data_IF_472452042925
#
_entry.id   IF_472452042925
#
_cell.length_a   1.000
_cell.length_b   1.000
_cell.length_c   1.000
_cell.angle_alpha   90.00
_cell.angle_beta   90.00
_cell.angle_gamma   90.00
#
_symmetry.space_group_name_H-M   'P 1'
#
loop_
_entity.id
_entity.type
_entity.pdbx_description
1 polymer ?
#
# COMPACT_ATOMS: atom_id res chain seq x y z
N UNK A 1 29.81 11.18 -11.83
CA UNK A 1 29.15 10.12 -12.93
C UNK A 1 27.73 10.55 -13.14
N UNK A 2 27.56 12.27 -13.82
CA UNK A 2 26.07 13.14 -13.81
C UNK A 2 25.55 12.06 -14.68
N UNK A 3 24.67 11.34 -14.82
CA UNK A 3 23.50 10.29 -15.56
C UNK A 3 22.57 11.25 -16.11
N UNK A 4 22.19 11.63 -17.46
CA UNK A 4 21.29 12.30 -17.64
C UNK A 4 20.20 12.36 -17.10
N UNK A 5 19.23 13.49 -16.84
CA UNK A 5 17.82 13.61 -15.96
C UNK A 5 17.27 12.09 -17.26
N UNK A 6 16.44 11.20 -16.56
CA UNK A 6 15.95 10.11 -17.17
C UNK A 6 14.99 11.01 -18.05
N UNK A 7 14.50 10.62 -19.14
CA UNK A 7 13.00 11.00 -19.87
C UNK A 7 11.80 10.92 -19.70
N UNK A 8 10.98 11.82 -19.20
CA UNK A 8 9.99 11.55 -18.81
C UNK A 8 9.00 10.42 -18.83
N UNK A 9 9.04 9.72 -20.04
CA UNK A 9 8.83 7.97 -20.19
C UNK A 9 9.57 7.20 -18.73
N UNK A 10 11.11 7.33 -18.87
CA UNK A 10 11.54 6.34 -17.96
C UNK A 10 11.43 6.87 -16.60
N UNK A 11 10.68 8.06 -15.94
CA UNK A 11 10.42 8.33 -14.90
C UNK A 11 9.22 8.20 -14.42
N UNK A 12 8.77 8.30 -15.57
CA UNK A 12 6.76 7.48 -15.34
C UNK A 12 7.46 6.03 -14.93
N UNK A 13 7.63 5.01 -16.15
CA UNK A 13 8.34 3.75 -15.12
C UNK A 13 9.16 3.26 -14.50
N UNK A 14 9.93 4.36 -13.51
CA UNK A 14 10.46 4.17 -12.46
C UNK A 14 9.36 3.94 -11.29
N UNK A 15 8.39 5.33 -11.37
CA UNK A 15 7.42 4.96 -10.80
C UNK A 15 6.38 4.51 -10.35
N UNK A 16 6.27 3.83 -11.63
CA UNK A 16 4.89 2.66 -11.80
C UNK A 16 5.80 1.51 -11.16
N UNK A 17 7.14 1.40 -10.64
CA UNK A 17 7.66 0.02 -10.17
C UNK A 17 7.83 0.18 -9.15
N UNK A 18 7.40 1.32 -8.23
CA UNK A 18 8.14 1.73 -6.89
C UNK A 18 6.89 1.40 -6.46
N UNK A 19 5.88 2.28 -7.15
CA UNK A 19 4.25 1.67 -6.66
C UNK A 19 3.99 0.40 -6.43
N UNK A 20 4.36 -0.33 -7.28
CA UNK A 20 4.02 -2.03 -7.33
C UNK A 20 4.88 -2.35 -6.39
N UNK A 21 5.83 -1.99 -5.89
CA UNK A 21 6.84 -2.73 -4.76
C UNK A 21 6.19 -2.29 -3.42
N UNK A 22 5.78 -1.10 -3.50
CA UNK A 22 5.32 -0.81 -1.91
C UNK A 22 3.81 -1.29 -1.59
N UNK A 23 2.94 -1.10 -2.85
CA UNK A 23 1.78 -1.88 -2.63
C UNK A 23 1.92 -3.94 -2.02
N UNK A 24 2.81 -4.18 -2.65
CA UNK A 24 3.09 -5.79 -2.21
C UNK A 24 4.02 -5.73 -0.79
N UNK A 25 4.62 -4.37 -1.07
CA UNK A 25 5.03 -4.08 0.96
C UNK A 25 3.97 -4.31 1.79
N UNK A 26 2.78 -3.10 1.39
CA UNK A 26 1.82 -2.92 2.18
C UNK A 26 0.97 -4.24 2.17
N UNK A 27 1.01 -5.43 1.49
CA UNK A 27 -0.12 -6.37 1.42
C UNK A 27 1.27 -7.53 2.51
N UNK A 28 2.65 -7.39 2.58
CA UNK A 28 2.98 -8.35 3.67
C UNK A 28 2.78 -7.84 4.34
N UNK A 29 2.88 -6.50 5.11
CA UNK A 29 2.36 -6.03 6.33
C UNK A 29 1.16 -6.11 6.88
N UNK A 30 0.00 -6.21 6.02
CA UNK A 30 -0.98 -6.46 6.11
C UNK A 30 -1.05 -8.14 6.60
N UNK A 31 -0.27 -8.84 6.09
CA UNK A 31 -0.30 -9.96 6.79
C UNK A 31 0.26 -10.42 8.13
N UNK A 32 1.63 -9.43 8.13
CA UNK A 32 1.68 -9.28 10.05
C UNK A 32 1.19 -8.71 10.70
N UNK A 33 -0.02 -7.71 10.63
CA UNK A 33 -1.30 -7.67 11.33
C UNK A 33 -1.93 -8.30 11.25
N UNK A 34 -2.47 -9.26 10.30
CA UNK A 34 -3.68 -10.18 10.36
C UNK A 34 -3.18 -11.15 11.92
N UNK A 35 -1.73 -11.61 11.82
CA UNK A 35 -1.19 -12.50 12.70
C UNK A 35 -1.19 -12.12 13.82
N UNK A 36 -0.85 -10.94 14.16
CA UNK A 36 -0.89 -9.87 15.29
C UNK A 36 -2.15 -9.79 15.59
N UNK A 37 -3.62 -9.74 15.00
CA UNK A 37 -5.00 -8.91 15.20
C UNK A 37 -5.16 -10.98 16.10
N UNK A 38 -5.15 -11.86 15.58
CA UNK A 38 -5.20 -13.40 15.81
C UNK A 38 -4.71 -13.44 17.36
N UNK A 39 -3.42 -13.04 17.50
CA UNK A 39 -2.36 -12.87 18.73
C UNK A 39 -2.91 -12.44 19.99
N UNK A 40 -3.61 -10.83 20.03
CA UNK A 40 -4.32 -9.66 20.86
C UNK A 40 -5.64 -10.62 21.00
N UNK A 41 -6.23 -11.23 20.20
CA UNK A 41 -7.92 -11.48 20.27
C UNK A 41 -7.37 -13.04 21.23
N UNK A 42 -6.28 -14.23 21.52
CA UNK A 42 -6.25 -14.86 21.46
C UNK A 42 -5.65 -14.68 23.62
N UNK A 43 -4.87 -13.55 23.46
CA UNK A 43 -4.22 -13.59 24.87
C UNK A 43 -5.50 -12.55 25.55
N UNK A 44 -6.70 -11.58 24.89
CA UNK A 44 -7.57 -11.40 25.50
C UNK A 44 -8.69 -12.14 25.77
N UNK A 45 -8.81 -13.58 25.21
CA UNK A 45 -9.43 -14.47 25.76
C UNK A 45 -9.14 -15.06 27.21
N UNK A 46 -7.27 -15.27 27.14
CA UNK A 46 -7.07 -16.01 28.08
C UNK A 46 -6.86 -14.68 29.10
N UNK A 47 -6.80 -13.77 28.93
CA UNK A 47 -6.83 -12.98 30.04
C UNK A 47 -8.43 -12.58 30.96
N UNK A 48 -9.26 -12.69 29.85
CA UNK A 48 -10.32 -12.89 30.10
C UNK A 48 -10.89 -13.57 31.29
N UNK A 49 -10.14 -15.10 30.85
CA UNK A 49 -10.75 -16.28 31.82
C UNK A 49 -9.88 -16.31 33.35
N UNK A 50 -8.96 -15.46 33.18
CA UNK A 50 -7.82 -15.24 34.72
C UNK A 50 -8.56 -13.91 35.30
N UNK A 51 -9.33 -13.34 34.32
CA UNK A 51 -10.29 -12.40 35.50
C UNK A 51 -9.18 -11.08 35.38
N UNK A 52 -8.11 -10.81 34.72
CA UNK A 52 -6.88 -10.12 34.54
C UNK A 52 -7.67 -8.48 33.60
N UNK A 53 -8.87 -8.07 34.11
CA UNK A 53 -9.39 -6.57 33.65
C UNK A 53 -8.75 -5.80 32.78
N UNK A 54 -7.35 -5.00 33.80
CA UNK A 54 -6.34 -4.23 33.27
C UNK A 54 -5.49 -4.86 32.15
N UNK A 55 -5.09 -5.53 31.84
CA UNK A 55 -4.48 -6.68 30.87
C UNK A 55 -5.14 -6.57 29.49
N UNK A 56 -7.10 -6.95 29.70
CA UNK A 56 -8.28 -7.02 28.76
C UNK A 56 -8.00 -5.60 28.05
N UNK A 57 -8.22 -4.50 28.94
CA UNK A 57 -8.64 -3.02 28.62
C UNK A 57 -6.95 -2.88 27.71
N UNK A 58 -6.29 -3.06 27.99
CA UNK A 58 -5.18 -2.80 27.59
C UNK A 58 -4.89 -3.27 26.08
N UNK A 59 -5.29 -4.56 26.03
CA UNK A 59 -5.12 -5.63 24.45
C UNK A 59 -6.21 -5.00 24.37
N UNK A 60 -7.46 -4.83 24.55
CA UNK A 60 -8.47 -4.73 23.67
C UNK A 60 -8.22 -2.64 22.56
N UNK A 61 -7.54 -2.20 23.34
CA UNK A 61 -7.24 -0.58 22.62
C UNK A 61 -6.27 -0.88 21.61
N UNK A 62 -5.27 -2.10 22.03
CA UNK A 62 -4.12 -2.45 20.81
C UNK A 62 -5.31 -3.04 19.52
N UNK A 63 -6.44 -4.26 20.15
CA UNK A 63 -6.75 -4.91 18.71
C UNK A 63 -7.29 -3.65 17.77
N UNK A 64 -8.03 -2.98 18.28
CA UNK A 64 -8.52 -1.61 17.59
C UNK A 64 -8.11 -1.11 16.53
N UNK A 65 -6.58 -0.61 17.10
CA UNK A 65 -5.25 0.19 16.27
C UNK A 65 -4.96 -1.14 15.42
N UNK A 66 -5.01 -2.00 15.87
CA UNK A 66 -4.48 -3.10 14.69
C UNK A 66 -5.63 -3.30 13.52
N UNK A 67 -6.75 -2.97 14.08
CA UNK A 67 -8.07 -3.21 12.88
C UNK A 67 -7.81 -1.78 12.14
N UNK A 68 -7.69 -1.03 12.62
CA UNK A 68 -7.65 0.61 11.66
C UNK A 68 -6.71 0.64 11.16
N UNK A 69 -5.07 0.36 11.62
CA UNK A 69 -3.93 0.30 10.74
C UNK A 69 -4.17 -0.96 9.49
N UNK A 70 -4.89 -2.05 9.43
CA UNK A 70 -5.58 -3.00 8.53
C UNK A 70 -6.33 -2.13 7.67
N UNK A 71 -7.50 -2.01 7.88
CA UNK A 71 -8.18 -0.75 7.19
C UNK A 71 -7.46 0.39 6.54
N UNK A 72 -6.53 1.06 7.27
CA UNK A 72 -6.19 2.19 5.99
C UNK A 72 -4.84 1.30 5.11
N UNK A 73 -4.39 0.37 5.68
CA UNK A 73 -3.71 -0.39 4.57
C UNK A 73 -4.34 -0.86 3.37
N UNK A 74 -5.95 -0.97 3.46
CA UNK A 74 -7.03 -1.35 2.49
C UNK A 74 -6.77 0.31 1.82
N UNK A 75 -6.92 0.81 2.49
CA UNK A 75 -7.39 2.32 1.76
C UNK A 75 -5.76 2.63 0.61
N UNK A 76 -4.73 2.69 1.35
CA UNK A 76 -3.42 3.02 1.05
C UNK A 76 -3.12 2.19 -0.38
N UNK A 77 -3.68 0.54 -0.58
CA UNK A 77 -3.78 0.14 -1.54
C UNK A 77 -4.60 0.63 -2.80
N UNK A 78 -5.46 0.65 -2.91
CA UNK A 78 -6.57 1.36 -3.54
C UNK A 78 -5.95 2.50 -4.04
N UNK A 79 -5.43 3.39 -3.36
CA UNK A 79 -4.80 4.91 -3.82
C UNK A 79 -3.40 4.73 -4.59
N UNK A 80 -2.96 3.97 -4.20
CA UNK A 80 -1.59 3.11 -5.28
C UNK A 80 -2.31 2.61 -6.52
N UNK A 81 -3.24 1.91 -6.65
CA UNK A 81 -3.94 1.27 -7.80
C UNK A 81 -4.46 2.40 -8.59
N UNK A 82 -4.82 3.25 -8.03
CA UNK A 82 -5.24 4.74 -8.80
C UNK A 82 -4.35 5.39 -9.53
N UNK A 83 -3.28 5.54 -8.98
CA UNK A 83 -2.21 6.36 -9.39
C UNK A 83 -1.31 5.27 -10.74
N UNK A 84 -1.53 4.04 -10.14
CA UNK A 84 -0.50 3.46 -11.15
C UNK A 84 -1.32 3.52 -12.65
N UNK A 85 -2.80 3.61 -12.55
CA UNK A 85 -4.02 3.76 -13.35
C UNK A 85 -3.75 4.33 -13.99
N UNK A 86 -3.93 5.99 -13.61
CA UNK A 86 -3.30 7.61 -13.91
C UNK A 86 -2.22 7.62 -14.40
N UNK A 87 -0.99 6.84 -14.04
CA UNK A 87 0.43 6.86 -14.71
C UNK A 87 0.51 5.83 -16.26
N UNK A 88 -0.53 5.02 -16.41
CA UNK A 88 -0.79 4.38 -17.32
C UNK A 88 -1.36 4.93 -18.69
N UNK A 89 -2.50 5.90 -18.15
CA UNK A 89 -2.97 6.64 -19.03
C UNK A 89 -2.10 8.11 -19.65
N UNK A 90 -1.53 8.50 -18.72
CA UNK A 90 -0.31 9.84 -18.96
C UNK A 90 0.60 8.68 -20.02
N UNK A 91 1.13 7.80 -19.70
CA UNK A 91 1.99 6.95 -20.55
C UNK A 91 1.53 6.42 -21.81
N UNK A 92 0.37 6.21 -21.95
CA UNK A 92 -0.53 5.82 -23.51
C UNK A 92 -0.95 7.38 -23.99
N UNK A 93 -1.17 8.39 -23.27
CA UNK A 93 -1.31 10.22 -23.77
C UNK A 93 -0.04 10.43 -24.45
N UNK A 94 1.19 10.37 -24.16
CA UNK A 94 2.10 10.41 -24.73
C UNK A 94 2.74 9.71 -25.84
N UNK A 95 2.82 8.20 -25.94
CA UNK A 95 2.26 7.81 -26.77
C UNK A 95 1.83 8.14 -28.26
N UNK A 96 0.91 8.62 -27.85
CA UNK A 96 -0.46 9.15 -28.91
C UNK A 96 0.16 10.44 -29.36
N UNK A 97 0.43 11.32 -28.74
CA UNK A 97 0.75 12.46 -29.23
C UNK A 97 2.53 12.90 -30.00
N UNK A 98 3.06 11.44 -29.44
CA UNK A 98 4.68 11.10 -30.55
C UNK A 98 4.04 10.79 -31.72
N UNK A 99 2.75 9.66 -31.41
CA UNK A 99 2.79 9.20 -33.16
C UNK A 99 1.01 9.91 -33.37
N UNK A 100 1.12 10.98 -33.15
CA UNK A 100 0.38 12.05 -34.27
C UNK A 100 1.20 13.29 -34.91
N UNK A 101 2.37 13.31 -34.01
CA UNK A 101 3.36 13.94 -34.38
C UNK A 101 4.20 13.67 -35.58
N UNK A 102 4.60 12.57 -35.67
CA UNK A 102 5.09 11.44 -37.13
C UNK A 102 3.75 11.70 -38.38
N UNK A 103 3.03 11.34 -38.02
CA UNK A 103 1.78 11.07 -39.06
C UNK A 103 1.43 12.50 -39.54
N UNK A 104 1.64 13.51 -39.16
CA UNK A 104 1.66 14.62 -39.46
C UNK A 104 2.46 15.70 -40.25
N UNK A 105 3.53 14.64 -40.62
CA UNK A 105 4.86 14.72 -41.62
C UNK A 105 4.81 13.82 -42.97
#
# INVERSE_FOLDING_TARGET
MFGKKASIPEQAKAHSRELRKTDRELVRDRHRLETEEQRIVNEIRKNASTGNKKAVEILAKQLVKVRNQKAQSFQASGQIQGLATQNTMMASNIRMANAMQVSSL
#
